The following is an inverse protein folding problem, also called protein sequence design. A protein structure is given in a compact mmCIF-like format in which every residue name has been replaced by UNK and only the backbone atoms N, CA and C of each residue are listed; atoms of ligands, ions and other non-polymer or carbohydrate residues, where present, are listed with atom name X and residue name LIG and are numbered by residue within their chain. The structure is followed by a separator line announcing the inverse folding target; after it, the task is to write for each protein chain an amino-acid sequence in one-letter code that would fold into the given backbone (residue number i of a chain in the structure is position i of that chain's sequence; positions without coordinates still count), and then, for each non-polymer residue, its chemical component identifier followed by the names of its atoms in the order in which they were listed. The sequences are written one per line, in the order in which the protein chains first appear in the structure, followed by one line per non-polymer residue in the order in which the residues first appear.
data_IF_647870699227
#
_entry.id   IF_647870699227
#
_cell.length_a   1.000
_cell.length_b   1.000
_cell.length_c   1.000
_cell.angle_alpha   90.00
_cell.angle_beta   90.00
_cell.angle_gamma   90.00
#
_symmetry.space_group_name_H-M   'P 1'
#
loop_
_entity.id
_entity.type
_entity.pdbx_description
1 polymer ?
#
# COMPACT_ATOMS: atom_id res chain seq x y z
N UNK A 1 0.42 27.93 -6.28
CA UNK A 1 0.26 27.29 -4.41
C UNK A 1 -0.20 26.30 -4.35
N UNK A 2 0.97 25.78 -3.40
CA UNK A 2 0.27 24.40 -3.05
C UNK A 2 -1.26 24.08 -2.44
N UNK A 3 -2.07 23.34 -2.74
CA UNK A 3 -3.32 23.08 -2.30
C UNK A 3 -3.16 22.07 -1.20
N UNK A 4 -4.10 22.31 -0.25
CA UNK A 4 -4.07 22.07 1.03
C UNK A 4 -5.43 21.13 1.61
N UNK A 5 -5.09 19.85 2.54
CA UNK A 5 -6.48 19.07 3.20
C UNK A 5 -5.34 18.72 4.55
N UNK A 6 -6.94 19.09 5.34
CA UNK A 6 -6.99 18.52 6.64
C UNK A 6 -7.83 17.47 6.57
N UNK A 7 -7.00 16.40 7.11
CA UNK A 7 -7.95 15.11 7.62
C UNK A 7 -8.09 15.40 9.09
N UNK A 8 -9.86 15.32 9.10
CA UNK A 8 -10.10 15.71 10.72
C UNK A 8 -10.05 14.02 11.15
N UNK A 9 -9.38 13.55 11.85
CA UNK A 9 -9.60 12.54 12.82
C UNK A 9 -10.54 12.41 14.45
N UNK A 10 -11.02 11.41 14.80
CA UNK A 10 -11.79 11.55 16.40
C UNK A 10 -10.41 11.64 17.02
N UNK A 11 -11.24 12.30 18.21
CA UNK A 11 -10.15 12.39 19.69
C UNK A 11 -10.69 11.33 20.49
N UNK A 12 -11.84 10.39 20.26
CA UNK A 12 -12.16 9.50 21.30
C UNK A 12 -11.71 8.16 20.46
N UNK A 13 -11.31 7.61 21.93
CA UNK A 13 -10.42 6.48 22.25
C UNK A 13 -11.51 5.56 22.96
N UNK A 14 -13.03 5.85 23.05
CA UNK A 14 -13.90 4.77 23.40
C UNK A 14 -15.22 4.94 22.71
N UNK A 15 -16.31 3.96 22.49
CA UNK A 15 -17.23 4.05 22.12
C UNK A 15 -18.42 3.43 23.46
N UNK A 16 -18.53 4.19 23.86
CA UNK A 16 -19.27 3.49 25.53
C UNK A 16 -18.21 2.94 26.45
N UNK A 17 -18.13 1.13 26.64
CA UNK A 17 -16.67 1.31 27.22
C UNK A 17 -15.76 0.37 26.62
N UNK A 18 -16.28 0.30 25.45
CA UNK A 18 -15.64 -0.63 24.41
C UNK A 18 -14.15 0.24 24.07
N UNK A 19 -13.05 0.07 23.87
CA UNK A 19 -12.19 0.61 23.30
C UNK A 19 -12.46 1.03 21.58
N UNK A 20 -11.77 2.18 21.11
CA UNK A 20 -12.15 2.57 19.68
C UNK A 20 -11.32 3.33 18.92
N UNK A 21 -11.00 3.92 18.14
CA UNK A 21 -10.17 5.06 17.70
C UNK A 21 -10.37 4.99 16.20
N UNK A 22 -9.40 5.80 15.13
CA UNK A 22 -9.69 6.09 14.01
C UNK A 22 -8.92 5.08 13.44
N UNK A 23 -9.78 4.28 12.57
CA UNK A 23 -9.16 3.06 11.48
C UNK A 23 -8.27 3.39 10.78
N UNK A 24 -6.91 2.83 11.14
CA UNK A 24 -5.99 3.65 10.21
C UNK A 24 -6.00 3.38 8.98
N UNK A 25 -6.59 2.42 8.18
CA UNK A 25 -6.75 2.80 6.65
C UNK A 25 -7.20 3.69 6.08
N UNK A 26 -8.40 4.10 7.15
CA UNK A 26 -8.99 5.41 6.71
C UNK A 26 -8.76 6.68 6.72
N UNK A 27 -7.47 6.78 7.64
CA UNK A 27 -6.90 8.02 7.60
C UNK A 27 -5.62 8.21 6.39
N UNK A 28 -4.41 6.88 6.64
CA UNK A 28 -3.58 6.87 5.53
C UNK A 28 -3.93 6.70 3.96
N UNK A 29 -5.20 6.00 3.83
CA UNK A 29 -5.80 5.40 2.30
C UNK A 29 -5.80 6.98 1.50
N UNK A 30 -6.66 7.33 2.30
CA UNK A 30 -6.93 8.94 1.41
C UNK A 30 -5.19 10.36 1.85
N UNK A 31 -4.68 10.01 2.59
CA UNK A 31 -3.46 10.76 2.77
C UNK A 31 -2.45 10.36 1.76
N UNK A 32 -2.36 9.18 1.41
CA UNK A 32 -1.28 8.98 0.30
C UNK A 32 -2.19 9.23 -1.02
N UNK A 33 -3.47 8.97 -1.33
CA UNK A 33 -3.99 9.51 -2.19
C UNK A 33 -3.71 10.99 -2.67
N UNK A 34 -4.20 11.77 -1.35
CA UNK A 34 -3.69 13.38 -1.77
C UNK A 34 -2.52 13.61 -1.80
N UNK A 35 -1.18 13.49 -1.23
CA UNK A 35 0.28 13.50 -1.55
C UNK A 35 0.37 13.07 -2.78
N UNK A 36 0.19 12.01 -3.15
CA UNK A 36 0.33 11.40 -4.78
C UNK A 36 0.26 12.76 -6.17
N UNK A 37 -0.94 13.71 -5.71
CA UNK A 37 -1.81 14.61 -6.29
C UNK A 37 -1.19 16.12 -6.03
N UNK A 38 0.35 15.88 -5.11
CA UNK A 38 0.67 16.98 -4.96
C UNK A 38 -0.37 18.06 -3.88
N UNK A 39 -1.18 17.30 -3.12
CA UNK A 39 -1.92 17.98 -2.29
C UNK A 39 -0.70 18.65 -0.83
N UNK A 40 -0.19 19.47 -0.45
CA UNK A 40 -0.18 19.69 1.48
C UNK A 40 -1.28 18.90 2.20
N UNK A 41 -1.10 18.22 3.25
CA UNK A 41 -1.56 17.55 3.88
C UNK A 41 -1.38 17.30 5.21
N UNK A 42 -2.46 18.03 5.92
CA UNK A 42 -2.19 17.96 7.47
C UNK A 42 -3.25 17.54 8.02
N UNK A 43 -2.95 16.41 9.00
CA UNK A 43 -3.61 15.54 10.21
C UNK A 43 -3.96 16.12 11.56
N UNK A 44 -5.02 16.64 12.06
CA UNK A 44 -5.67 16.66 12.78
C UNK A 44 -7.00 15.96 13.96
N UNK A 45 -6.61 16.34 15.25
CA UNK A 45 -8.03 15.35 15.83
C UNK A 45 -8.82 17.00 16.48
N UNK A 46 -9.80 16.23 16.81
CA UNK A 46 -10.80 17.35 17.44
C UNK A 46 -10.33 18.17 18.71
N UNK A 47 -9.39 17.19 19.80
CA UNK A 47 -8.96 17.83 20.63
C UNK A 47 -7.74 18.47 20.35
N UNK A 48 -7.06 18.24 19.30
CA UNK A 48 -5.20 18.17 19.50
C UNK A 48 -4.56 17.60 19.69
N UNK A 49 -3.61 17.38 19.56
CA UNK A 49 -2.62 15.94 20.33
C UNK A 49 -2.69 14.78 19.60
N UNK A 50 -2.88 14.03 20.12
CA UNK A 50 -2.62 12.44 19.94
C UNK A 50 -4.13 12.11 19.30
N UNK A 51 -3.98 11.17 17.97
CA UNK A 51 -5.06 10.28 17.75
C UNK A 51 -4.92 8.64 18.16
N UNK A 52 -5.93 8.65 18.82
CA UNK A 52 -6.47 7.00 18.88
C UNK A 52 -6.50 6.29 17.79
N UNK A 53 -5.65 5.46 17.93
CA UNK A 53 -5.88 4.65 16.16
C UNK A 53 -6.65 3.46 17.66
N UNK A 54 -7.36 2.80 16.09
CA UNK A 54 -8.08 1.38 16.55
C UNK A 54 -7.39 0.33 16.46
N UNK A 55 -7.06 -0.30 17.24
CA UNK A 55 -5.91 -1.38 17.44
C UNK A 55 -6.10 -2.62 16.69
N UNK A 56 -7.58 -2.68 16.58
CA UNK A 56 -7.59 -4.19 15.41
C UNK A 56 -7.58 -3.34 13.90
N UNK A 57 -7.22 -2.21 13.54
CA UNK A 57 -7.38 -1.35 12.14
C UNK A 57 -5.64 -2.18 11.98
N UNK A 58 -4.55 -1.74 13.38
CA UNK A 58 -3.46 -1.83 13.23
C UNK A 58 -2.60 -3.20 12.76
N UNK A 59 -3.69 -4.40 12.72
CA UNK A 59 -3.42 -5.74 12.29
C UNK A 59 -2.65 -5.67 11.14
N UNK A 60 -1.88 -6.86 10.53
CA UNK A 60 -1.03 -6.88 9.23
C UNK A 60 -2.28 -7.41 8.34
N UNK A 61 -3.46 -7.92 8.82
CA UNK A 61 -4.57 -8.22 7.72
C UNK A 61 -5.26 -7.03 7.38
N UNK A 62 -5.15 -5.71 7.84
CA UNK A 62 -5.92 -4.54 7.83
C UNK A 62 -5.00 -3.89 7.06
N UNK A 63 -3.26 -3.65 6.75
CA UNK A 63 -2.80 -2.80 6.26
C UNK A 63 -2.46 -2.82 4.90
N UNK A 64 -2.45 -2.16 4.05
CA UNK A 64 -2.22 -2.21 2.68
C UNK A 64 -0.42 -2.26 2.25
N UNK A 65 -0.38 -2.92 1.74
CA UNK A 65 1.30 -3.62 1.76
C UNK A 65 1.77 -3.25 -0.09
N UNK A 66 2.74 -2.87 0.02
CA UNK A 66 3.21 -2.37 -0.98
C UNK A 66 3.82 -3.74 -1.48
N UNK A 67 3.33 -4.12 -2.92
CA UNK A 67 3.84 -5.19 -3.55
C UNK A 67 4.18 -4.64 -5.53
N UNK A 68 4.47 -5.98 -5.78
CA UNK A 68 4.79 -5.99 -7.17
C UNK A 68 4.79 -7.57 -7.70
N UNK A 69 4.77 -7.42 -9.04
CA UNK A 69 4.32 -8.90 -9.82
C UNK A 69 3.94 -8.53 -11.30
N UNK A 70 3.90 -9.40 -12.07
CA UNK A 70 3.75 -9.15 -13.55
C UNK A 70 2.83 -8.05 -14.02
N UNK A 71 3.01 -7.03 -14.69
CA UNK A 71 1.84 -5.94 -14.76
C UNK A 71 0.65 -6.17 -15.93
N UNK A 72 0.22 -5.53 -16.15
CA UNK A 72 -1.36 -6.02 -16.76
C UNK A 72 -1.09 -5.61 -18.26
N UNK A 73 0.37 -4.83 -18.37
CA UNK A 73 1.29 -3.96 -19.59
C UNK A 73 2.14 -5.50 -19.86
N UNK A 74 2.57 -5.84 -19.37
CA UNK A 74 3.39 -7.14 -19.53
C UNK A 74 2.67 -8.25 -19.69
N UNK A 75 1.36 -8.56 -19.75
CA UNK A 75 0.27 -9.47 -19.75
C UNK A 75 -0.36 -9.58 -21.14
N UNK A 76 -0.55 -8.20 -20.96
CA UNK A 76 -0.82 -7.86 -23.00
C UNK A 76 -0.22 -7.99 -23.92
N UNK A 77 1.19 -7.90 -23.36
CA UNK A 77 2.40 -7.57 -24.71
C UNK A 77 2.85 -9.32 -24.76
N UNK A 78 2.58 -10.01 -24.60
CA UNK A 78 2.57 -11.75 -23.98
C UNK A 78 1.13 -12.58 -24.70
N UNK A 79 -0.14 -11.21 -24.69
CA UNK A 79 -1.21 -12.09 -25.48
C UNK A 79 -2.02 -13.33 -24.83
N UNK A 80 -2.09 -13.29 -23.14
CA UNK A 80 -2.39 -14.27 -22.61
C UNK A 80 -3.45 -13.77 -21.21
N UNK A 81 -3.71 -12.86 -21.63
CA UNK A 81 -4.92 -12.00 -20.60
C UNK A 81 -5.90 -13.02 -20.31
N UNK A 82 -6.62 -13.78 -22.05
CA UNK A 82 -7.93 -14.92 -22.51
C UNK A 82 -7.31 -15.63 -21.46
N UNK A 83 -5.89 -16.34 -21.21
CA UNK A 83 -5.85 -17.54 -20.81
C UNK A 83 -5.42 -17.37 -18.88
N UNK A 84 -5.40 -16.21 -18.51
CA UNK A 84 -4.93 -16.40 -17.17
C UNK A 84 -6.10 -16.05 -16.52
N UNK A 85 -6.12 -16.45 -15.10
CA UNK A 85 -7.54 -16.66 -14.24
C UNK A 85 -8.03 -15.44 -14.28
N UNK A 86 -6.84 -13.94 -13.91
CA UNK A 86 -7.15 -12.82 -13.73
C UNK A 86 -6.14 -12.07 -13.91
N UNK A 87 -5.94 -10.94 -14.31
CA UNK A 87 -4.75 -9.83 -14.34
C UNK A 87 -3.95 -9.79 -13.00
N UNK A 88 -3.11 -10.08 -12.76
CA UNK A 88 -2.63 -9.76 -12.02
C UNK A 88 -1.99 -8.90 -11.07
N UNK A 89 -1.62 -7.72 -11.57
CA UNK A 89 -2.11 -6.24 -10.95
C UNK A 89 -3.13 -5.82 -10.82
N UNK A 90 -3.93 -5.93 -11.59
CA UNK A 90 -5.19 -5.56 -11.25
C UNK A 90 -6.06 -6.28 -9.75
N UNK A 91 -5.71 -7.35 -9.95
CA UNK A 91 -6.16 -8.20 -8.72
C UNK A 91 -5.59 -7.96 -7.38
N UNK A 92 -4.09 -7.65 -7.14
CA UNK A 92 -2.90 -6.92 -6.15
C UNK A 92 -3.83 -5.28 -6.03
N UNK A 93 -3.87 -4.97 -6.98
CA UNK A 93 -4.55 -3.41 -6.58
C UNK A 93 -6.11 -3.77 -6.32
N UNK A 94 -7.00 -4.41 -6.63
CA UNK A 94 -8.86 -4.90 -5.72
C UNK A 94 -8.31 -5.03 -4.55
N UNK A 95 -7.38 -5.71 -4.50
CA UNK A 95 -7.41 -6.68 -3.11
C UNK A 95 -6.75 -5.47 -2.00
N UNK A 96 -6.36 -4.51 -2.19
CA UNK A 96 -5.57 -3.05 -1.38
C UNK A 96 -4.10 -3.59 -1.14
N UNK A 97 -3.66 -3.88 -2.37
CA UNK A 97 -2.15 -3.46 -2.26
C UNK A 97 -1.74 -2.65 -2.77
N UNK A 98 -0.80 -1.49 -2.75
CA UNK A 98 -0.18 -0.64 -3.21
C UNK A 98 1.07 -1.39 -4.33
N UNK A 99 0.39 -1.67 -5.12
CA UNK A 99 1.09 -1.91 -6.18
C UNK A 99 1.94 -1.04 -6.90
N UNK A 100 3.32 -1.35 -7.18
CA UNK A 100 4.19 -0.62 -7.96
C UNK A 100 4.77 -1.58 -8.94
N UNK A 101 5.07 -0.69 -10.36
CA UNK A 101 5.83 -1.55 -11.38
C UNK A 101 6.85 -0.74 -11.82
N UNK A 102 7.84 -0.91 -12.33
CA UNK A 102 8.85 -0.99 -13.17
C UNK A 102 8.31 0.71 -14.07
N UNK A 103 9.13 1.53 -14.11
CA UNK A 103 8.80 2.25 -14.88
C UNK A 103 9.02 2.20 -17.19
N UNK A 104 9.60 1.13 -17.47
CA UNK A 104 9.56 0.20 -18.38
C UNK A 104 9.05 -0.87 -18.17
N UNK A 105 8.76 -1.48 -19.33
CA UNK A 105 8.37 -2.81 -19.13
C UNK A 105 9.83 -4.22 -19.46
N UNK A 106 9.47 -5.17 -18.67
CA UNK A 106 10.58 -5.77 -18.72
C UNK A 106 11.93 -5.75 -17.86
N UNK A 107 11.92 -4.32 -17.30
CA UNK A 107 12.63 -4.02 -16.16
C UNK A 107 12.71 -4.67 -14.97
N UNK A 108 14.13 -5.06 -14.58
CA UNK A 108 13.93 -5.75 -13.28
C UNK A 108 13.09 -4.76 -12.27
N UNK A 109 11.93 -5.52 -11.68
CA UNK A 109 11.87 -4.45 -10.15
C UNK A 109 11.35 -5.47 -9.29
N UNK A 110 11.49 -5.00 -7.74
CA UNK A 110 10.84 -5.86 -7.13
C UNK A 110 11.05 -4.66 -5.72
N UNK A 111 9.84 -5.42 -4.45
CA UNK A 111 9.23 -4.47 -3.36
C UNK A 111 9.48 -4.98 -2.36
N UNK A 112 9.82 -4.37 -1.54
CA UNK A 112 10.12 -5.53 -0.06
C UNK A 112 9.04 -4.45 0.74
N UNK A 113 8.14 -5.01 1.74
CA UNK A 113 6.71 -4.57 2.63
C UNK A 113 7.53 -5.50 4.02
N UNK A 114 8.37 -4.93 4.42
CA UNK A 114 8.60 -5.77 6.23
C UNK A 114 9.01 -7.01 5.79
N UNK A 115 8.58 -8.46 5.82
CA UNK A 115 8.98 -9.39 5.46
C UNK A 115 8.62 -10.12 4.23
N UNK A 116 7.49 -9.43 3.78
CA UNK A 116 6.85 -9.69 2.37
C UNK A 116 7.69 -8.94 1.07
N UNK A 117 8.28 -10.33 -0.01
CA UNK A 117 9.33 -9.73 -0.96
C UNK A 117 8.75 -10.09 -2.08
N UNK A 118 8.30 -9.22 -2.96
CA UNK A 118 7.30 -9.56 -4.65
C UNK A 118 8.23 -9.25 -5.62
N UNK A 119 8.48 -9.60 -6.61
CA UNK A 119 9.33 -9.43 -8.20
C UNK A 119 8.29 -9.35 -9.01
N UNK A 120 8.21 -8.31 -10.12
CA UNK A 120 8.05 -8.12 -11.08
C UNK A 120 7.54 -8.84 -12.22
N UNK A 121 8.38 -9.18 -12.64
CA UNK A 121 9.02 -10.26 -13.91
C UNK A 121 10.24 -11.22 -13.98
N UNK A 122 10.47 -11.89 -14.93
CA UNK A 122 12.00 -13.08 -14.99
C UNK A 122 13.04 -12.51 -14.26
N UNK A 123 13.08 -10.87 -15.42
CA UNK A 123 14.94 -10.08 -15.20
C UNK A 123 14.64 -9.48 -13.33
N UNK A 124 13.77 -9.77 -12.60
CA UNK A 124 13.66 -9.31 -11.26
C UNK A 124 14.18 -10.28 -10.50
N UNK A 125 14.13 -11.56 -10.83
CA UNK A 125 14.57 -13.12 -9.55
C UNK A 125 15.50 -12.35 -9.10
N UNK A 126 16.75 -12.18 -9.83
CA UNK A 126 18.03 -11.60 -8.49
C UNK A 126 17.58 -10.68 -7.87
N UNK A 127 17.10 -9.49 -8.15
CA UNK A 127 17.03 -8.67 -6.99
C UNK A 127 16.17 -9.04 -5.85
N UNK A 128 14.64 -9.08 -6.29
CA UNK A 128 14.35 -10.06 -5.29
C UNK A 128 14.71 -11.21 -4.24
N UNK A 129 15.58 -11.88 -4.93
CA UNK A 129 16.37 -12.81 -3.59
C UNK A 129 17.63 -12.10 -2.83
N UNK A 130 17.67 -10.41 -3.82
CA UNK A 130 18.77 -9.48 -2.73
C UNK A 130 18.15 -9.13 -1.47
N UNK A 131 16.62 -9.12 -1.90
CA UNK A 131 15.75 -8.08 -1.28
C UNK A 131 14.89 -8.83 0.27
N UNK A 132 15.11 -10.38 -0.18
CA UNK A 132 15.22 -11.65 0.37
C UNK A 132 15.77 -11.62 1.62
N UNK A 133 17.43 -11.43 0.98
CA UNK A 133 18.03 -11.95 1.68
C UNK A 133 18.31 -10.59 3.09
N UNK A 134 18.37 -9.68 2.29
CA UNK A 134 17.94 -8.14 3.48
C UNK A 134 17.14 -8.52 4.25
N UNK A 135 15.72 -8.68 3.85
CA UNK A 135 14.49 -8.93 4.89
C UNK A 135 14.84 -10.33 6.10
N UNK A 136 15.78 -11.33 5.44
CA UNK A 136 16.23 -12.36 6.98
C UNK A 136 16.71 -12.16 7.58
N UNK A 137 17.96 -10.93 7.18
CA UNK A 137 19.35 -10.48 8.01
C UNK A 137 18.86 -9.47 8.83
N UNK A 138 17.76 -9.19 9.13
CA UNK A 138 17.04 -7.51 9.60
C UNK A 138 16.03 -8.49 10.99
#
# INVERSE_FOLDING_TARGET
MTKRVVIVCTSCDKLGDEPTGCWAEEVVAPYHVFKKHGYEVTIASIKGGEIPMDDASLNPPYLTKEVTGFSDAEEYAVAKEKLVPFMLEARLRELGGLYEAAKEQWAPHAVRDGKLVTGQNPASSALTATKVVEALSS
#
